data_IF_352810888714
#
_entry.id   IF_352810888714
#
_cell.length_a   1.000
_cell.length_b   1.000
_cell.length_c   1.000
_cell.angle_alpha   90.00
_cell.angle_beta   90.00
_cell.angle_gamma   90.00
#
_symmetry.space_group_name_H-M   'P 1'
#
loop_
_entity.id
_entity.type
_entity.pdbx_description
1 polymer ?
#
# COMPACT_ATOMS: atom_id res chain seq x y z
N UNK A 1 -0.56 -50.42 -12.99
CA UNK A 1 -2.00 -49.88 -14.06
C UNK A 1 -2.53 -49.26 -13.08
N UNK A 2 -2.25 -47.55 -13.46
CA UNK A 2 -2.92 -46.65 -12.24
C UNK A 2 -4.40 -46.90 -12.49
N UNK A 3 -5.10 -46.79 -10.90
CA UNK A 3 -6.59 -46.83 -11.05
C UNK A 3 -7.35 -45.51 -11.93
N UNK A 4 -8.10 -45.57 -12.33
CA UNK A 4 -8.87 -44.79 -13.42
C UNK A 4 -9.46 -43.92 -12.60
N UNK A 5 -9.61 -42.59 -12.37
CA UNK A 5 -9.80 -41.27 -11.60
C UNK A 5 -11.29 -41.51 -11.47
N UNK A 6 -12.36 -41.82 -10.55
CA UNK A 6 -13.99 -41.50 -10.25
C UNK A 6 -14.41 -40.30 -10.30
N UNK A 7 -15.36 -39.77 -10.63
CA UNK A 7 -15.93 -38.93 -10.91
C UNK A 7 -16.14 -37.69 -9.11
N UNK A 8 -16.00 -38.26 -8.30
CA UNK A 8 -16.13 -38.38 -6.79
C UNK A 8 -14.56 -37.52 -6.73
N UNK A 9 -13.42 -38.41 -7.27
CA UNK A 9 -12.05 -38.09 -6.65
C UNK A 9 -11.43 -37.09 -7.42
N UNK A 10 -12.13 -37.03 -9.01
CA UNK A 10 -11.79 -36.01 -9.38
C UNK A 10 -12.35 -34.82 -9.10
N UNK A 11 -13.69 -34.65 -8.57
CA UNK A 11 -14.12 -33.39 -7.64
C UNK A 11 -13.38 -33.22 -6.90
N UNK A 12 -13.13 -33.56 -5.56
CA UNK A 12 -12.43 -33.72 -4.77
C UNK A 12 -10.82 -33.24 -4.90
N UNK A 13 -10.31 -33.29 -5.87
CA UNK A 13 -9.22 -33.00 -6.18
C UNK A 13 -9.14 -31.30 -6.94
N UNK A 14 -9.90 -31.61 -7.64
CA UNK A 14 -10.42 -29.96 -8.15
C UNK A 14 -10.31 -28.73 -7.06
N UNK A 15 -11.35 -29.57 -6.45
CA UNK A 15 -11.99 -28.59 -5.03
C UNK A 15 -10.06 -28.33 -3.66
N UNK A 16 -9.47 -29.12 -3.77
CA UNK A 16 -8.39 -29.30 -3.12
C UNK A 16 -7.24 -28.07 -4.07
N UNK A 17 -7.43 -28.37 -5.20
CA UNK A 17 -6.30 -26.94 -6.01
C UNK A 17 -7.09 -25.73 -5.97
N UNK A 18 -8.14 -25.48 -5.66
CA UNK A 18 -8.98 -24.18 -6.06
C UNK A 18 -8.18 -23.57 -4.28
N UNK A 19 -9.34 -24.32 -3.62
CA UNK A 19 -8.66 -24.08 -2.16
C UNK A 19 -6.85 -23.37 -1.74
N UNK A 20 -6.24 -24.62 -2.49
CA UNK A 20 -4.96 -24.08 -2.43
C UNK A 20 -4.73 -22.95 -3.40
N UNK A 21 -5.25 -22.28 -4.15
CA UNK A 21 -5.03 -21.62 -5.05
C UNK A 21 -5.83 -19.63 -4.26
N UNK A 22 -7.18 -19.95 -3.78
CA UNK A 22 -7.68 -19.44 -2.63
C UNK A 22 -6.72 -18.62 -1.63
N UNK A 23 -5.79 -20.12 -1.22
CA UNK A 23 -5.00 -19.39 -0.12
C UNK A 23 -4.23 -18.55 -0.06
N UNK A 24 -3.08 -18.80 -1.58
CA UNK A 24 -2.51 -18.51 -2.40
C UNK A 24 -3.08 -17.23 -2.31
N UNK A 25 -3.31 -16.67 -2.74
CA UNK A 25 -4.27 -15.13 -3.47
C UNK A 25 -4.65 -14.38 -1.79
N UNK A 26 -5.04 -14.89 -1.30
CA UNK A 26 -5.93 -14.59 0.45
C UNK A 26 -4.03 -14.22 1.13
N UNK A 27 -3.05 -14.72 0.82
CA UNK A 27 -1.72 -14.47 1.46
C UNK A 27 -1.04 -13.52 1.02
N UNK A 28 -1.04 -13.31 -0.48
CA UNK A 28 -0.97 -12.20 -0.87
C UNK A 28 -1.38 -10.93 -0.69
N UNK A 29 -2.53 -11.10 -0.75
CA UNK A 29 -3.48 -9.88 -0.37
C UNK A 29 -3.18 -9.64 0.93
N UNK A 30 -2.84 -9.98 1.78
CA UNK A 30 -2.80 -9.70 3.45
C UNK A 30 -1.13 -9.82 2.87
N UNK A 31 -0.21 -9.37 2.70
CA UNK A 31 1.11 -8.72 2.44
C UNK A 31 1.32 -7.47 1.82
N UNK A 32 -0.09 -7.28 0.89
CA UNK A 32 -0.16 -6.19 0.31
C UNK A 32 -0.64 -5.08 1.51
N UNK A 33 -1.96 -6.01 1.99
CA UNK A 33 -2.56 -4.98 3.45
C UNK A 33 -1.47 -4.79 4.62
N UNK A 34 -0.15 -5.64 4.78
CA UNK A 34 1.05 -5.43 5.56
C UNK A 34 1.61 -4.04 5.05
N UNK A 35 1.99 -3.94 3.74
CA UNK A 35 2.60 -2.94 3.29
C UNK A 35 1.65 -1.39 3.52
N UNK A 36 0.66 -1.77 3.31
CA UNK A 36 -0.28 -0.65 3.63
C UNK A 36 -0.43 -0.32 4.73
N UNK A 37 -0.38 -0.93 5.86
CA UNK A 37 -0.34 -0.36 7.05
C UNK A 37 0.88 0.21 7.71
N UNK A 38 2.27 -0.58 6.98
CA UNK A 38 3.46 0.27 7.04
C UNK A 38 3.44 1.67 6.78
N UNK A 39 3.28 1.98 5.68
CA UNK A 39 3.21 3.14 4.47
C UNK A 39 2.28 4.28 5.57
N UNK A 40 0.93 3.53 5.73
CA UNK A 40 -0.02 4.62 6.82
C UNK A 40 0.68 4.99 7.98
N UNK A 41 1.11 3.71 8.80
CA UNK A 41 1.44 4.31 10.12
C UNK A 41 2.83 4.75 9.75
N UNK A 42 3.43 4.80 8.84
CA UNK A 42 4.53 6.06 8.75
C UNK A 42 4.36 7.02 8.82
N UNK A 43 3.03 7.16 7.32
CA UNK A 43 2.57 8.64 7.36
C UNK A 43 2.24 9.21 8.57
N UNK A 44 1.69 9.00 9.08
CA UNK A 44 0.93 9.29 10.41
C UNK A 44 1.73 10.02 11.12
N UNK A 45 2.74 9.08 11.95
CA UNK A 45 4.32 9.34 12.69
C UNK A 45 4.88 11.16 11.43
N UNK A 46 5.23 10.91 10.37
CA UNK A 46 5.38 11.97 9.75
C UNK A 46 4.34 13.18 9.68
N UNK A 47 3.29 13.37 9.93
CA UNK A 47 2.14 14.24 9.82
C UNK A 47 2.48 14.72 11.12
N UNK A 48 2.60 13.89 12.80
CA UNK A 48 2.80 14.04 13.41
C UNK A 48 4.12 15.19 13.87
N UNK A 49 4.96 14.62 13.50
CA UNK A 49 6.36 15.72 13.47
C UNK A 49 6.04 16.91 12.69
N UNK A 50 6.17 16.82 11.49
CA UNK A 50 5.96 18.11 10.51
C UNK A 50 4.77 18.96 11.06
N UNK A 51 3.63 18.27 11.91
CA UNK A 51 2.92 19.36 13.11
C UNK A 51 3.74 19.95 14.23
N UNK A 52 4.29 19.24 14.80
CA UNK A 52 5.18 19.83 16.02
C UNK A 52 6.14 20.62 15.25
N UNK A 53 6.77 20.45 14.22
CA UNK A 53 7.51 21.57 13.80
C UNK A 53 6.93 22.90 13.56
N UNK A 54 5.62 22.56 12.79
CA UNK A 54 4.81 24.01 12.35
C UNK A 54 4.42 24.86 13.39
N UNK A 55 4.31 23.86 14.60
CA UNK A 55 3.85 24.43 15.76
C UNK A 55 4.99 25.85 16.50
N UNK A 56 5.90 25.69 15.97
CA UNK A 56 7.30 26.28 16.44
C UNK A 56 7.82 27.54 15.29
N UNK A 57 6.87 27.63 14.02
CA UNK A 57 7.53 28.40 12.92
C UNK A 57 5.86 29.63 13.31
N UNK A 58 6.22 30.26 13.43
CA UNK A 58 5.32 32.02 14.09
C UNK A 58 4.86 31.96 12.44
N UNK A 59 3.50 32.43 12.56
CA UNK A 59 2.40 32.70 11.56
C UNK A 59 3.58 34.04 10.31
N UNK A 60 4.52 34.82 11.06
CA UNK A 60 5.16 36.12 10.37
C UNK A 60 5.95 35.80 9.43
N UNK A 61 6.58 34.43 9.41
CA UNK A 61 7.55 33.60 7.95
C UNK A 61 6.72 34.09 6.80
N UNK A 62 5.74 33.87 6.51
CA UNK A 62 4.70 33.96 6.02
C UNK A 62 4.92 35.40 5.02
N UNK A 63 5.42 36.63 5.91
CA UNK A 63 5.22 37.65 5.64
C UNK A 63 7.10 38.11 5.11
N UNK A 64 8.16 37.06 5.47
CA UNK A 64 9.22 37.48 5.27
C UNK A 64 9.89 38.28 4.29
N UNK A 65 9.38 37.96 3.09
CA UNK A 65 9.36 38.61 1.97
C UNK A 65 8.55 39.66 1.88
N UNK A 66 8.03 40.33 2.53
CA UNK A 66 7.62 41.77 2.51
C UNK A 66 6.28 42.02 1.65
N UNK A 67 5.67 40.42 1.31
CA UNK A 67 4.53 40.12 0.61
C UNK A 67 2.99 40.72 0.44
N UNK A 68 3.27 41.94 1.52
CA UNK A 68 1.99 42.10 2.17
C UNK A 68 0.85 41.68 2.79
N UNK A 69 1.26 40.94 3.10
CA UNK A 69 0.22 39.64 4.23
C UNK A 69 0.29 40.50 5.26
N UNK A 70 -1.23 40.60 6.02
CA UNK A 70 -1.76 41.65 7.13
C UNK A 70 -1.50 40.27 8.28
N UNK A 71 -0.82 39.93 8.53
CA UNK A 71 0.32 39.25 9.87
C UNK A 71 -0.71 39.39 11.21
N UNK A 72 -1.17 40.82 11.21
CA UNK A 72 -2.10 41.32 12.39
C UNK A 72 -3.09 40.93 12.32
N UNK A 73 -3.96 40.54 11.14
CA UNK A 73 -5.17 40.32 11.55
C UNK A 73 -5.45 38.66 11.78
N UNK A 74 -4.19 38.16 10.88
CA UNK A 74 -4.04 36.88 11.47
C UNK A 74 -4.04 36.08 12.97
N UNK A 75 -2.99 36.89 13.39
CA UNK A 75 -2.93 36.82 14.68
C UNK A 75 -4.74 37.41 15.83
N UNK A 76 -5.25 37.99 15.24
CA UNK A 76 -6.39 38.72 16.20
C UNK A 76 -7.21 37.63 15.41
N UNK A 77 -7.09 36.65 14.90
CA UNK A 77 -8.00 35.90 14.55
C UNK A 77 -7.61 34.01 15.11
N UNK A 78 -6.35 34.41 16.26
CA UNK A 78 -6.39 32.85 16.97
C UNK A 78 -4.78 32.15 15.81
N UNK A 79 -4.45 33.14 14.30
CA UNK A 79 -3.67 32.50 13.73
C UNK A 79 -2.03 32.39 14.40
N UNK A 80 -1.50 31.80 15.07
CA UNK A 80 -0.11 32.25 15.50
C UNK A 80 0.86 31.70 14.93
N UNK A 81 0.62 30.40 14.59
CA UNK A 81 1.84 29.49 13.54
C UNK A 81 1.18 28.61 13.16
N UNK A 82 2.06 28.41 12.11
CA UNK A 82 1.88 27.73 10.82
C UNK A 82 1.16 26.43 11.14
N UNK A 83 1.09 26.02 12.28
CA UNK A 83 0.82 24.87 12.56
C UNK A 83 -1.43 24.95 12.68
N UNK A 84 -1.23 26.28 13.31
CA UNK A 84 -2.92 26.48 12.99
C UNK A 84 -3.31 27.02 12.21
N UNK A 85 -2.77 27.42 10.81
CA UNK A 85 -3.26 28.44 9.49
C UNK A 85 -3.31 26.84 8.50
N UNK A 86 -2.53 25.72 8.39
CA UNK A 86 -2.39 24.12 7.51
C UNK A 86 -3.12 23.60 7.91
N UNK A 87 -4.23 23.50 8.70
CA UNK A 87 -5.76 23.14 8.20
C UNK A 87 -6.84 23.97 7.73
N UNK A 88 -6.65 25.40 7.97
CA UNK A 88 -7.45 26.26 7.41
C UNK A 88 -7.87 26.42 6.10
N UNK A 89 -9.23 26.23 5.88
CA UNK A 89 -9.67 26.30 4.64
C UNK A 89 -9.35 27.87 3.97
N UNK A 90 -9.27 27.95 2.57
CA UNK A 90 -9.19 29.40 1.82
C UNK A 90 -10.42 29.95 2.40
N UNK A 91 -11.82 29.68 2.49
CA UNK A 91 -12.49 30.28 2.81
C UNK A 91 -12.35 30.90 4.10
N UNK A 92 -11.73 30.25 5.12
CA UNK A 92 -12.03 30.32 6.31
C UNK A 92 -11.07 31.61 6.88
N UNK A 93 -9.84 31.28 6.03
CA UNK A 93 -8.78 32.92 5.65
C UNK A 93 -9.93 34.30 4.95
N UNK A 94 -10.29 33.61 4.27
CA UNK A 94 -10.88 35.14 3.00
C UNK A 94 -11.84 35.50 4.38
N UNK A 95 -12.57 35.08 4.55
CA UNK A 95 -13.68 35.64 6.29
C UNK A 95 -13.00 36.32 7.26
N UNK A 96 -11.48 36.74 6.84
CA UNK A 96 -10.63 37.69 8.14
C UNK A 96 -10.85 38.80 7.21
N UNK A 97 -11.41 39.73 8.22
CA UNK A 97 -11.45 41.22 7.58
C UNK A 97 -10.07 41.83 7.25
N UNK A 98 -9.93 42.53 5.98
CA UNK A 98 -8.77 42.72 5.17
C UNK A 98 -7.86 41.59 4.73
N UNK A 99 -8.07 40.76 4.47
CA UNK A 99 -7.92 39.38 3.77
C UNK A 99 -8.55 39.62 2.46
N UNK A 100 -7.79 39.95 0.83
CA UNK A 100 -9.26 39.75 -0.03
C UNK A 100 -9.02 37.71 -0.36
N UNK A 101 -10.08 37.04 -1.41
CA UNK A 101 -9.71 35.55 -1.53
C UNK A 101 -8.22 35.48 -2.31
N UNK A 102 -8.15 36.17 -2.93
CA UNK A 102 -6.71 35.82 -3.66
C UNK A 102 -5.70 35.83 -2.63
N UNK A 103 -5.57 36.60 -1.62
CA UNK A 103 -4.63 36.69 -0.59
C UNK A 103 -4.82 35.98 0.39
N UNK A 104 -6.38 34.83 0.27
CA UNK A 104 -6.42 33.89 0.90
C UNK A 104 -5.22 32.51 0.53
N UNK A 105 -5.77 32.81 -1.12
CA UNK A 105 -5.09 31.41 -2.12
C UNK A 105 -3.55 31.79 -1.82
N UNK A 106 -3.15 32.86 -1.84
CA UNK A 106 -1.42 33.01 -1.80
C UNK A 106 -0.89 32.64 -0.71
N UNK A 107 -1.67 33.00 0.63
CA UNK A 107 -1.07 32.26 2.20
C UNK A 107 -1.29 30.95 2.09
N UNK A 108 -2.63 30.27 1.53
CA UNK A 108 -2.50 28.94 1.53
C UNK A 108 -1.31 28.09 0.40
N UNK A 109 -1.40 28.93 -0.31
CA UNK A 109 -0.09 28.32 -1.20
C UNK A 109 1.55 27.94 -0.61
N UNK A 110 1.60 29.47 0.25
CA UNK A 110 2.54 29.10 0.82
C UNK A 110 2.94 28.57 1.85
N UNK A 111 2.05 28.37 2.85
CA UNK A 111 1.60 27.31 4.09
C UNK A 111 1.87 25.84 3.82
N UNK A 112 1.14 25.58 2.31
CA UNK A 112 1.00 24.51 1.81
C UNK A 112 2.98 24.02 1.21
N UNK A 113 3.28 24.83 0.44
CA UNK A 113 4.69 24.91 -0.08
C UNK A 113 5.64 24.60 1.38
N UNK A 114 5.71 25.05 2.36
CA UNK A 114 6.51 25.06 3.56
C UNK A 114 5.93 23.63 4.43
N UNK A 115 4.78 23.30 4.42
CA UNK A 115 4.46 21.86 4.63
C UNK A 115 4.91 20.62 4.06
N UNK A 116 4.78 21.00 2.73
CA UNK A 116 5.51 19.97 2.11
C UNK A 116 7.19 19.76 2.10
N UNK A 117 7.60 21.14 2.18
CA UNK A 117 9.11 20.87 2.00
C UNK A 117 9.97 20.22 3.69
N UNK A 118 8.75 20.56 4.80
CA UNK A 118 8.95 20.52 5.97
C UNK A 118 8.73 18.88 5.77
N UNK A 119 7.68 18.13 5.29
CA UNK A 119 7.73 16.98 5.47
C UNK A 119 8.63 15.98 4.42
N UNK A 120 8.77 16.60 3.53
CA UNK A 120 10.35 16.02 2.81
C UNK A 120 11.73 15.75 3.98
N UNK A 121 11.76 17.06 4.38
CA UNK A 121 12.90 17.40 5.28
C UNK A 121 12.62 16.52 6.80
N UNK A 122 11.32 15.95 7.08
CA UNK A 122 11.13 15.64 8.42
C UNK A 122 11.92 14.21 8.53
N UNK A 123 12.73 14.10 9.68
CA UNK A 123 13.61 12.89 9.90
C UNK A 123 13.24 11.85 11.34
N UNK A 124 12.47 10.84 10.43
CA UNK A 124 11.85 9.88 11.94
C UNK A 124 13.27 9.75 12.59
N UNK A 125 13.03 9.36 13.65
CA UNK A 125 14.03 8.79 14.38
C UNK A 125 13.72 7.62 15.24
N UNK A 126 13.50 6.63 14.75
CA UNK A 126 12.79 5.38 15.35
C UNK A 126 14.22 5.08 16.66
N UNK A 127 14.30 4.98 17.93
CA UNK A 127 14.74 4.85 19.34
C UNK A 127 14.33 4.18 20.60
N UNK A 128 15.52 3.65 20.81
CA UNK A 128 14.28 3.00 21.88
C UNK A 128 13.97 4.21 23.13
N UNK A 129 14.90 5.17 22.88
CA UNK A 129 13.71 6.57 23.89
C UNK A 129 12.76 6.98 23.16
N UNK A 130 12.26 6.63 21.72
CA UNK A 130 11.28 7.21 21.37
C UNK A 130 10.33 6.38 21.32
N UNK A 131 9.44 6.13 22.31
CA UNK A 131 8.13 5.09 23.03
C UNK A 131 6.81 5.77 22.87
N UNK A 132 6.66 6.95 21.74
CA UNK A 132 5.57 7.50 21.65
C UNK A 132 4.57 6.04 20.82
N UNK A 133 3.16 6.19 21.29
CA UNK A 133 1.94 5.39 20.65
C UNK A 133 2.45 5.12 19.43
N UNK A 134 2.83 6.19 18.29
CA UNK A 134 2.93 6.48 17.12
C UNK A 134 4.03 5.69 16.48
N UNK A 135 4.96 5.96 16.97
CA UNK A 135 6.31 5.49 16.52
C UNK A 135 6.51 3.54 17.26
N UNK A 136 5.84 2.87 18.30
CA UNK A 136 5.17 2.31 18.41
C UNK A 136 4.13 0.96 17.25
N UNK A 137 3.66 2.07 17.06
CA UNK A 137 3.13 1.10 15.73
C UNK A 137 3.48 0.83 14.44
N UNK A 138 4.65 1.83 14.15
CA UNK A 138 5.67 2.20 12.86
C UNK A 138 6.20 0.75 13.19
N UNK A 139 6.83 0.61 14.59
CA UNK A 139 7.93 -0.59 14.80
C UNK A 139 7.15 -2.03 14.59
N UNK A 140 5.76 -2.27 15.24
CA UNK A 140 4.59 -3.26 15.10
C UNK A 140 4.28 -3.31 14.14
N UNK A 141 3.96 -2.21 12.68
CA UNK A 141 4.23 -2.92 11.18
C UNK A 141 4.75 -3.10 10.68
N UNK A 142 6.31 -2.78 10.68
CA UNK A 142 7.75 -3.48 9.90
C UNK A 142 8.04 -4.41 10.73
N UNK A 143 7.51 -5.08 11.91
CA UNK A 143 7.99 -6.19 12.46
C UNK A 143 7.17 -7.21 11.67
N UNK A 144 5.87 -6.63 11.95
CA UNK A 144 4.87 -8.17 11.15
C UNK A 144 5.00 -8.10 9.69
N UNK A 145 5.03 -7.01 8.71
CA UNK A 145 5.59 -7.00 7.41
C UNK A 145 7.06 -8.03 6.91
N UNK A 146 8.14 -7.32 8.18
CA UNK A 146 9.51 -8.36 7.75
C UNK A 146 9.29 -9.31 8.16
N UNK A 147 8.69 -9.96 9.02
CA UNK A 147 8.33 -11.40 9.16
C UNK A 147 7.12 -12.52 8.55
N UNK A 148 6.53 -11.43 7.86
CA UNK A 148 5.49 -12.58 6.84
C UNK A 148 6.41 -12.46 5.45
N UNK A 149 6.99 -11.55 5.14
CA UNK A 149 6.98 -11.16 3.46
C UNK A 149 8.10 -12.55 2.69
N UNK A 150 8.90 -12.81 3.74
CA UNK A 150 10.31 -14.34 3.37
C UNK A 150 8.97 -15.32 2.76
N UNK A 151 8.34 -15.69 3.73
CA UNK A 151 7.84 -16.53 4.33
C UNK A 151 6.45 -16.65 2.65
N UNK A 152 5.92 -15.65 2.49
CA UNK A 152 4.93 -15.71 0.93
C UNK A 152 5.60 -15.42 0.04
N UNK A 153 6.82 -15.02 0.27
CA UNK A 153 7.53 -15.11 -0.95
C UNK A 153 8.37 -16.29 -1.61
N UNK A 154 8.82 -17.13 -0.70
CA UNK A 154 8.99 -18.57 -1.02
C UNK A 154 7.62 -19.27 -1.41
N UNK A 155 6.70 -19.15 -0.86
CA UNK A 155 5.38 -19.82 -1.08
C UNK A 155 5.35 -19.46 -2.83
N UNK A 156 5.10 -18.29 -2.91
CA UNK A 156 5.06 -17.88 -4.51
C UNK A 156 6.09 -18.37 -5.02
N UNK A 157 7.24 -18.69 -5.03
CA UNK A 157 8.13 -19.51 -5.85
C UNK A 157 7.82 -20.56 -6.48
N UNK A 158 7.63 -21.78 -4.97
CA UNK A 158 7.10 -23.01 -5.01
C UNK A 158 6.19 -23.02 -5.51
N UNK A 159 5.04 -21.84 -5.93
CA UNK A 159 3.83 -22.61 -6.63
C UNK A 159 3.70 -21.65 -7.68
N UNK A 160 4.41 -20.80 -8.34
CA UNK A 160 4.76 -20.20 -9.43
C UNK A 160 4.50 -21.53 -10.42
N UNK A 161 5.88 -22.49 -10.15
CA UNK A 161 5.59 -23.72 -11.33
C UNK A 161 4.91 -24.80 -11.38
N UNK A 162 4.15 -24.49 -9.90
CA UNK A 162 3.12 -25.83 -10.23
C UNK A 162 1.60 -25.28 -10.41
N UNK A 163 1.60 -23.87 -10.58
CA UNK A 163 0.27 -23.04 -10.71
C UNK A 163 -0.04 -23.38 -12.31
N UNK A 164 0.66 -23.21 -13.25
CA UNK A 164 0.35 -24.03 -14.61
C UNK A 164 -0.26 -25.16 -15.18
N UNK A 165 0.84 -26.24 -14.04
CA UNK A 165 0.27 -27.31 -13.96
C UNK A 165 -0.86 -28.03 -13.16
N UNK A 166 -1.38 -26.94 -12.10
CA UNK A 166 -2.84 -26.91 -11.59
C UNK A 166 -3.59 -26.61 -12.45
N UNK A 167 -3.68 -25.44 -13.08
CA UNK A 167 -4.66 -25.48 -13.77
C UNK A 167 -4.95 -26.42 -14.89
N UNK A 168 -4.18 -26.64 -15.83
CA UNK A 168 -3.89 -27.65 -16.81
C UNK A 168 -4.59 -29.12 -16.03
N UNK A 169 -4.01 -29.64 -14.62
CA UNK A 169 -4.53 -30.46 -14.33
C UNK A 169 -6.32 -30.23 -13.54
N UNK A 170 -6.68 -29.20 -13.45
CA UNK A 170 -8.26 -29.21 -13.21
C UNK A 170 -8.71 -29.25 -14.50
N UNK A 171 -8.57 -28.26 -15.86
CA UNK A 171 -9.07 -28.67 -17.51
C UNK A 171 -9.11 -29.71 -17.15
N UNK A 172 -8.09 -30.81 -17.07
CA UNK A 172 -8.04 -32.48 -18.02
C UNK A 172 -8.85 -33.32 -17.04
N UNK A 173 -9.40 -32.72 -15.53
CA UNK A 173 -10.14 -33.22 -15.01
C UNK A 173 -11.64 -33.08 -14.77
N UNK A 174 -11.76 -31.82 -15.24
CA UNK A 174 -13.56 -31.41 -15.74
C UNK A 174 -14.34 -32.32 -15.75
N UNK A 175 -13.89 -32.78 -17.42
CA UNK A 175 -15.03 -33.72 -17.77
C UNK A 175 -15.02 -35.09 -17.04
N UNK A 176 -14.31 -35.71 -16.47
CA UNK A 176 -14.32 -36.48 -15.38
C UNK A 176 -15.98 -36.29 -14.47
N UNK A 177 -16.13 -35.24 -14.28
CA UNK A 177 -16.64 -34.64 -12.95
C UNK A 177 -18.20 -34.90 -13.50
N UNK A 178 -18.65 -35.60 -14.28
CA UNK A 178 -20.03 -35.81 -15.11
C UNK A 178 -20.46 -34.19 -15.54
N UNK A 179 -19.75 -33.28 -15.40
CA UNK A 179 -20.84 -31.75 -16.61
C UNK A 179 -20.95 -32.43 -17.78
N UNK A 180 -21.97 -32.07 -18.14
CA UNK A 180 -23.14 -32.14 -19.11
C UNK A 180 -21.67 -31.88 -20.44
N UNK A 181 -21.60 -32.64 -21.46
CA UNK A 181 -20.87 -32.79 -22.82
C UNK A 181 -21.31 -31.79 -23.70
N UNK A 182 -20.68 -30.35 -23.24
CA UNK A 182 -21.41 -29.28 -24.25
C UNK A 182 -19.69 -29.14 -25.07
N UNK A 183 -20.12 -29.43 -26.52
CA UNK A 183 -19.15 -29.15 -27.46
C UNK A 183 -18.14 -28.02 -27.38
N UNK A 184 -17.07 -28.79 -26.67
CA UNK A 184 -15.84 -28.00 -26.93
C UNK A 184 -15.07 -28.76 -27.95
N UNK A 185 -14.54 -28.41 -28.71
CA UNK A 185 -13.82 -28.80 -30.09
C UNK A 185 -12.44 -29.49 -29.80
N UNK A 186 -12.09 -30.35 -30.13
CA UNK A 186 -10.77 -30.77 -29.67
C UNK A 186 -9.61 -30.12 -29.39
N UNK A 187 -9.03 -29.89 -28.86
CA UNK A 187 -7.71 -29.10 -28.53
C UNK A 187 -6.82 -29.63 -29.45
N UNK A 188 -6.30 -28.70 -30.44
CA UNK A 188 -5.75 -29.72 -31.18
C UNK A 188 -4.15 -29.94 -30.37
N UNK A 189 -4.01 -31.23 -30.24
CA UNK A 189 -2.71 -32.02 -29.69
C UNK A 189 -2.03 -30.87 -29.99
N UNK A 190 -1.06 -30.22 -28.93
CA UNK A 190 -0.04 -29.41 -29.92
C UNK A 190 1.34 -30.55 -29.35
N UNK A 191 2.43 -30.70 -30.71
CA UNK A 191 3.40 -32.07 -30.40
C UNK A 191 4.43 -31.43 -29.27
N UNK A 192 4.74 -32.62 -28.00
CA UNK A 192 5.74 -31.92 -27.32
C UNK A 192 7.07 -31.73 -27.64
N UNK A 193 7.19 -30.31 -27.95
CA UNK A 193 8.46 -30.61 -28.21
C UNK A 193 9.58 -30.64 -26.84
N UNK A 194 9.96 -31.75 -26.83
CA UNK A 194 11.07 -32.70 -25.74
C UNK A 194 12.26 -31.63 -25.90
N UNK A 195 12.00 -30.66 -25.67
CA UNK A 195 13.49 -29.95 -25.54
C UNK A 195 14.17 -30.89 -24.47
N UNK A 196 15.30 -31.41 -24.90
CA UNK A 196 16.56 -32.29 -24.60
C UNK A 196 17.10 -30.92 -23.92
N UNK A 197 17.02 -31.30 -22.88
CA UNK A 197 18.04 -30.68 -21.56
C UNK A 197 19.01 -31.48 -21.56
N UNK A 198 20.63 -30.80 -22.18
CA UNK A 198 21.42 -31.06 -21.69
C UNK A 198 22.45 -30.75 -20.61
N UNK A 199 22.72 -32.31 -19.73
CA UNK A 199 23.31 -31.96 -18.45
C UNK A 199 24.55 -31.20 -18.99
N UNK A 200 24.83 -30.49 -18.63
CA UNK A 200 26.44 -29.67 -17.96
C UNK A 200 26.73 -30.51 -17.07
N UNK A 201 27.51 -31.78 -16.79
CA UNK A 201 28.66 -32.18 -16.26
C UNK A 201 29.91 -31.25 -16.02
N UNK A 202 30.48 -31.78 -14.77
CA UNK A 202 31.21 -30.46 -14.05
C UNK A 202 32.40 -29.79 -14.75
#
# INVERSE_FOLDING_TARGET
>A
MARPIDSTDAKRLIEKHRSLMERLAAAEASLDALRDDVLKTSDALVAKEVLRILKEVPVDELNRDKRGIRIKALHEHGYHTLADIAPASVHSIASIHGISEDRAYEIKRLVNEIVSTTRQGAKIRLSEDNKTAEATKVVSAISKFRNSEPHIIECRKLLRNAKDNIEYGIEDLLPATGGIKWFSPPVPKRKRRLRHMKCFQP
#
